data_IF_191999907390
#
_entry.id   IF_191999907390
#
_cell.length_a   1.000
_cell.length_b   1.000
_cell.length_c   1.000
_cell.angle_alpha   90.00
_cell.angle_beta   90.00
_cell.angle_gamma   90.00
#
_symmetry.space_group_name_H-M   'P 1'
#
loop_
_entity.id
_entity.type
_entity.pdbx_description
1 polymer ?
#
# COMPACT_ATOMS: atom_id res chain seq x y z
N UNK A 1 9.81 -5.87 -11.75
CA UNK A 1 9.46 -4.50 -11.08
C UNK A 1 8.55 -4.35 -9.81
N UNK A 2 8.78 -3.93 -8.94
CA UNK A 2 7.77 -4.10 -7.83
C UNK A 2 7.08 -2.86 -7.81
N UNK A 3 5.92 -3.16 -7.68
CA UNK A 3 4.57 -2.87 -7.63
C UNK A 3 3.73 -2.91 -6.18
N UNK A 4 3.61 -1.50 -6.04
CA UNK A 4 3.11 -1.03 -4.69
C UNK A 4 1.75 -0.85 -4.76
N UNK A 5 0.76 -1.29 -4.08
CA UNK A 5 -0.99 -0.77 -3.47
C UNK A 5 -0.95 0.01 -2.30
N UNK A 6 -1.21 1.71 -2.49
CA UNK A 6 -1.05 2.34 -1.50
C UNK A 6 -3.36 2.29 -1.41
N UNK A 7 -2.94 1.72 -0.22
CA UNK A 7 -4.33 2.26 0.91
C UNK A 7 -4.90 3.19 0.17
N UNK A 8 -6.48 3.50 0.53
CA UNK A 8 -7.20 4.87 0.48
C UNK A 8 -7.45 5.46 1.86
N UNK A 9 -6.87 5.02 3.12
CA UNK A 9 -6.89 5.39 4.10
C UNK A 9 -5.92 6.48 3.50
N UNK A 10 -4.55 6.03 2.93
CA UNK A 10 -3.94 6.94 3.17
C UNK A 10 -3.82 7.91 1.40
N UNK A 11 -3.08 9.13 1.51
CA UNK A 11 -3.39 10.26 0.22
C UNK A 11 -2.66 9.39 -1.05
N UNK A 12 -3.92 9.69 -1.83
CA UNK A 12 -3.12 9.58 -3.24
C UNK A 12 -1.74 10.32 -3.69
N UNK A 13 -1.08 11.14 -3.21
CA UNK A 13 -0.11 11.96 -3.38
C UNK A 13 0.88 11.27 -2.82
N UNK A 14 1.03 10.17 -2.28
CA UNK A 14 1.87 9.47 -1.96
C UNK A 14 2.55 8.32 -2.99
N UNK A 15 1.51 7.77 -3.75
CA UNK A 15 2.13 6.66 -4.64
C UNK A 15 2.72 7.76 -5.82
N UNK A 16 2.26 8.83 -6.13
CA UNK A 16 3.45 9.24 -6.74
C UNK A 16 4.40 10.18 -6.79
N UNK A 17 4.76 10.47 -5.35
CA UNK A 17 6.15 10.98 -4.66
C UNK A 17 6.76 9.85 -4.48
N UNK A 18 5.76 8.40 -4.20
CA UNK A 18 7.01 7.13 -3.85
C UNK A 18 7.89 6.71 -5.26
N UNK A 19 6.52 6.79 -6.25
CA UNK A 19 7.20 6.36 -7.93
C UNK A 19 8.21 7.46 -8.36
N UNK A 20 8.21 8.39 -7.93
CA UNK A 20 8.86 9.78 -8.03
C UNK A 20 10.40 9.96 -7.50
N UNK A 21 10.32 9.07 -6.23
CA UNK A 21 11.29 9.61 -5.46
C UNK A 21 12.38 8.59 -5.44
N UNK A 22 11.78 7.17 -5.17
CA UNK A 22 12.82 5.50 -5.40
C UNK A 22 12.73 4.75 -6.99
N UNK A 23 11.22 5.20 -7.44
CA UNK A 23 11.13 4.30 -9.04
C UNK A 23 10.29 2.99 -9.11
N UNK A 24 9.97 2.89 -7.54
CA UNK A 24 8.76 1.84 -7.69
C UNK A 24 7.35 2.32 -8.76
N UNK A 25 6.90 1.31 -9.25
CA UNK A 25 5.98 1.32 -9.96
C UNK A 25 4.52 1.29 -8.26
N UNK A 26 4.36 2.14 -8.49
CA UNK A 26 3.36 2.76 -7.10
C UNK A 26 1.92 3.62 -7.50
N UNK A 27 0.93 2.43 -6.85
CA UNK A 27 -0.74 3.38 -7.19
C UNK A 27 -1.48 3.43 -6.10
N UNK A 28 -2.22 4.48 -6.04
CA UNK A 28 -2.95 4.23 -4.74
C UNK A 28 -4.45 3.41 -5.49
N UNK A 29 -5.05 3.06 -4.46
CA UNK A 29 -6.71 2.56 -4.95
C UNK A 29 -7.51 3.15 -5.52
N UNK A 30 -7.28 4.57 -5.23
CA UNK A 30 -8.17 5.66 -5.80
C UNK A 30 -7.55 5.56 -7.39
N UNK A 31 -6.11 5.94 -7.67
CA UNK A 31 -6.09 5.64 -8.89
C UNK A 31 -6.66 4.60 -10.05
N UNK A 32 -6.75 3.66 -8.96
CA UNK A 32 -7.31 2.85 -9.78
C UNK A 32 -8.67 1.96 -9.36
N UNK A 33 -9.38 3.08 -9.38
CA UNK A 33 -11.16 2.77 -9.63
C UNK A 33 -11.45 2.49 -8.01
N UNK A 34 -10.26 1.88 -7.33
CA UNK A 34 -10.68 0.48 -6.30
C UNK A 34 -10.82 1.40 -4.97
N UNK A 35 -11.48 2.40 -4.58
CA UNK A 35 -11.65 3.55 -3.65
C UNK A 35 -12.72 3.06 -2.68
N UNK A 36 -13.34 2.09 -3.60
CA UNK A 36 -14.43 1.66 -2.81
C UNK A 36 -14.55 0.15 -2.30
N UNK A 37 -13.56 -0.78 -3.37
CA UNK A 37 -13.49 -1.85 -2.66
C UNK A 37 -12.92 -2.16 -1.18
N UNK A 38 -13.21 -3.53 -0.95
CA UNK A 38 -13.35 -3.92 0.61
C UNK A 38 -11.84 -5.00 0.78
N UNK A 39 -11.45 -5.05 1.63
CA UNK A 39 -10.11 -5.72 2.25
C UNK A 39 -9.66 -7.05 1.34
N UNK A 40 -10.71 -7.91 0.94
CA UNK A 40 -10.66 -9.11 0.41
C UNK A 40 -10.46 -8.74 -1.18
N UNK A 41 -11.00 -8.03 -2.09
CA UNK A 41 -10.96 -7.32 -2.90
C UNK A 41 -10.00 -7.31 -3.28
N UNK A 42 -8.95 -6.26 -2.69
CA UNK A 42 -7.70 -5.62 -2.69
C UNK A 42 -6.65 -6.49 -3.01
N UNK A 43 -7.27 -7.45 -1.82
CA UNK A 43 -5.74 -8.58 -1.49
C UNK A 43 -5.55 -9.01 -2.64
N UNK A 44 -6.67 -9.95 -2.69
CA UNK A 44 -6.71 -10.75 -4.05
C UNK A 44 -6.07 -9.76 -5.43
N UNK A 45 -6.79 -8.85 -5.67
CA UNK A 45 -6.30 -7.60 -7.09
C UNK A 45 -4.82 -7.78 -6.74
N UNK A 46 -4.03 -7.46 -5.25
CA UNK A 46 -2.35 -7.52 -5.27
C UNK A 46 -1.89 -8.81 -5.30
N UNK A 47 -2.53 -9.66 -5.26
CA UNK A 47 -2.31 -11.07 -5.46
C UNK A 47 -1.84 -11.52 -6.95
N UNK A 48 -2.84 -11.02 -7.85
CA UNK A 48 -3.37 -11.48 -9.14
C UNK A 48 -1.70 -10.05 -9.86
N UNK A 49 -1.59 -9.45 -9.57
CA UNK A 49 -0.74 -8.21 -10.16
C UNK A 49 0.44 -8.55 -9.59
N UNK A 50 0.76 -9.32 -8.40
CA UNK A 50 1.96 -9.77 -7.94
C UNK A 50 2.89 -8.65 -6.84
N UNK A 51 1.62 -7.77 -6.38
CA UNK A 51 1.83 -6.21 -6.02
C UNK A 51 1.91 -6.58 -4.13
N UNK A 52 2.91 -5.97 -3.71
CA UNK A 52 2.69 -5.15 -2.29
C UNK A 52 1.78 -4.47 -2.00
N UNK A 53 1.17 -4.96 -0.84
CA UNK A 53 0.32 -3.72 -0.07
C UNK A 53 0.73 -2.84 0.92
N UNK A 54 0.63 -1.77 0.53
CA UNK A 54 0.97 -0.62 1.91
C UNK A 54 -0.35 -0.38 2.63
N UNK A 55 -0.53 -0.22 3.75
CA UNK A 55 -2.00 -0.06 4.21
C UNK A 55 -1.39 -0.21 6.22
N UNK A 56 -1.91 0.75 6.61
CA UNK A 56 -2.48 1.13 8.09
C UNK A 56 -3.60 -0.13 9.02
N UNK A 57 -3.89 -0.99 7.87
CA UNK A 57 -5.86 -1.79 7.96
C UNK A 57 -5.18 -3.15 8.50
N UNK A 58 -4.83 -3.24 9.98
CA UNK A 58 -4.60 -4.54 10.15
C UNK A 58 -5.27 -5.97 9.79
N UNK A 59 -7.12 -5.85 9.13
CA UNK A 59 -7.62 -6.91 8.85
C UNK A 59 -6.53 -7.40 7.42
N UNK A 60 -5.92 -6.79 6.76
CA UNK A 60 -4.54 -7.22 5.52
C UNK A 60 -3.68 -8.40 6.44
N UNK A 61 -3.59 -8.60 7.91
CA UNK A 61 -2.59 -9.64 8.35
C UNK A 61 -3.58 -10.80 8.60
N UNK A 62 -5.01 -10.49 8.88
CA UNK A 62 -5.75 -11.76 9.25
C UNK A 62 -5.85 -12.13 7.28
N UNK A 63 -6.29 -11.52 6.50
CA UNK A 63 -5.81 -12.28 5.32
C UNK A 63 -5.09 -12.70 4.62
N UNK A 64 -3.68 -12.04 5.08
CA UNK A 64 -2.43 -12.91 4.93
C UNK A 64 -2.14 -13.88 5.98
N UNK A 65 -2.80 -14.00 7.25
CA UNK A 65 -2.53 -15.02 7.68
C UNK A 65 -3.99 -16.61 7.67
N UNK A 66 -4.92 -15.72 7.29
CA UNK A 66 -6.02 -16.84 6.26
C UNK A 66 -5.54 -17.66 4.61
N UNK A 67 -5.32 -16.65 3.91
CA UNK A 67 -5.01 -17.24 2.45
C UNK A 67 -3.37 -17.75 2.50
N UNK A 68 -2.38 -17.00 3.18
CA UNK A 68 -0.70 -17.11 2.81
C UNK A 68 -0.65 -16.00 1.72
N UNK A 69 0.59 -15.23 1.84
CA UNK A 69 1.60 -15.05 0.59
C UNK A 69 1.12 -15.67 -0.88
N UNK A 70 1.34 -15.08 -1.83
CA UNK A 70 0.89 -13.35 -1.71
C UNK A 70 -0.17 -12.56 -1.99
N UNK A 71 -0.26 -11.41 -1.88
CA UNK A 71 0.26 -10.39 -1.72
C UNK A 71 1.69 -10.40 -0.52
N UNK A 72 2.45 -9.46 -0.66
CA UNK A 72 3.45 -9.09 0.75
C UNK A 72 2.87 -7.89 1.02
N UNK A 73 2.79 -7.67 2.58
CA UNK A 73 1.94 -6.53 3.22
C UNK A 73 3.16 -5.84 3.96
N UNK A 74 3.39 -4.45 3.16
CA UNK A 74 3.73 -3.59 4.70
C UNK A 74 2.76 -2.82 5.54
N UNK A 75 2.84 -3.26 6.38
CA UNK A 75 2.17 -2.52 7.78
C UNK A 75 2.65 -1.39 8.16
N UNK A 76 1.62 -0.49 8.73
CA UNK A 76 2.20 0.73 8.78
C UNK A 76 2.02 1.18 10.13
N UNK A 77 2.53 1.23 11.11
CA UNK A 77 2.20 1.51 12.71
C UNK A 77 2.47 2.85 13.20
N UNK A 78 2.73 3.73 12.53
CA UNK A 78 2.74 4.91 12.81
C UNK A 78 2.26 5.56 13.28
N UNK A 79 0.53 5.03 13.42
CA UNK A 79 -0.68 6.28 13.77
C UNK A 79 -0.89 7.04 12.53
N UNK A 80 -1.63 8.42 13.48
CA UNK A 80 -2.19 9.36 12.28
C UNK A 80 -1.23 10.57 12.08
N UNK A 81 -0.70 10.76 11.10
CA UNK A 81 0.27 11.55 10.84
C UNK A 81 0.04 11.82 9.64
N UNK A 82 0.74 13.29 9.31
CA UNK A 82 1.26 14.30 7.98
C UNK A 82 1.53 13.49 7.03
N UNK A 83 1.14 14.40 5.84
CA UNK A 83 1.84 13.62 4.43
C UNK A 83 3.52 13.97 4.67
N UNK A 84 3.77 15.16 5.42
CA UNK A 84 4.84 15.00 5.55
C UNK A 84 6.28 14.31 5.91
N UNK A 85 5.61 14.15 6.97
CA UNK A 85 6.02 12.72 8.16
C UNK A 85 5.87 11.50 7.62
N UNK A 86 4.71 11.13 7.06
CA UNK A 86 4.63 9.96 5.99
C UNK A 86 5.82 9.84 4.77
N UNK A 87 6.17 10.85 3.95
CA UNK A 87 7.50 11.18 3.30
C UNK A 87 8.72 10.30 4.15
N UNK A 88 8.98 11.40 5.36
CA UNK A 88 10.12 11.18 5.94
C UNK A 88 10.17 9.87 6.02
N UNK A 89 8.88 9.17 6.76
CA UNK A 89 9.15 7.75 7.12
C UNK A 89 9.40 6.90 5.98
N UNK A 90 8.91 6.93 4.95
CA UNK A 90 9.30 6.20 3.45
C UNK A 90 10.77 6.31 3.29
N UNK A 91 10.74 7.74 3.23
CA UNK A 91 12.06 8.25 3.21
C UNK A 91 13.40 7.61 3.48
N UNK A 92 13.02 7.04 4.89
CA UNK A 92 13.88 6.43 6.02
C UNK A 92 13.87 4.70 5.64
N UNK A 93 12.83 4.35 5.29
CA UNK A 93 12.63 2.76 5.36
C UNK A 93 12.67 2.07 3.67
N UNK A 94 12.17 2.94 2.49
CA UNK A 94 11.92 2.67 1.14
C UNK A 94 13.20 2.68 0.26
N UNK A 95 14.22 3.18 0.67
CA UNK A 95 15.22 3.79 0.71
C UNK A 95 16.35 2.58 0.67
#
# INVERSE_FOLDING_TARGET
>A
MTTLLIDAQLTPGLARWITERFGYECYSLRHMGMHRAEGPEIFFKAREMNAMVITKDSDFLQLLDRHGPPPKIIWLTCGNTSNQRMREIFGKYLA
#
